data_IF_629084321587
#
_entry.id   IF_629084321587
#
_cell.length_a   1.000
_cell.length_b   1.000
_cell.length_c   1.000
_cell.angle_alpha   90.00
_cell.angle_beta   90.00
_cell.angle_gamma   90.00
#
_symmetry.space_group_name_H-M   'P 1'
#
loop_
_entity.id
_entity.type
_entity.pdbx_description
1 polymer ?
#
# COMPACT_ATOMS: atom_id res chain seq x y z
N UNK A 1 19.48 14.19 10.11
CA UNK A 1 19.88 15.26 9.03
C UNK A 1 18.77 14.75 7.45
N UNK A 2 18.09 13.71 7.71
CA UNK A 2 16.84 13.02 6.68
C UNK A 2 16.03 14.12 6.91
N UNK A 3 15.67 14.62 7.38
CA UNK A 3 14.52 16.13 7.86
C UNK A 3 14.69 17.48 6.93
N UNK A 4 15.86 17.92 6.59
CA UNK A 4 16.12 18.55 5.93
C UNK A 4 15.58 18.66 4.74
N UNK A 5 14.73 19.91 3.89
CA UNK A 5 14.29 19.47 3.06
C UNK A 5 15.65 19.96 2.00
N UNK A 6 16.90 20.13 2.06
CA UNK A 6 18.01 20.95 1.32
C UNK A 6 18.51 19.36 1.18
N UNK A 7 18.52 18.43 1.53
CA UNK A 7 18.86 17.17 1.71
C UNK A 7 18.42 16.31 0.27
N UNK A 8 17.09 16.14 0.09
CA UNK A 8 16.02 15.99 -0.93
C UNK A 8 16.49 16.28 -1.87
N UNK A 9 16.55 17.71 -2.20
CA UNK A 9 17.12 18.75 -3.51
C UNK A 9 18.40 18.03 -4.16
N UNK A 10 19.35 18.03 -3.58
CA UNK A 10 20.91 17.56 -3.86
C UNK A 10 20.46 16.47 -4.34
N UNK A 11 19.56 15.64 -4.42
CA UNK A 11 19.51 14.13 -4.51
C UNK A 11 18.59 13.72 -5.50
N UNK A 12 17.66 15.36 -6.01
CA UNK A 12 16.72 15.05 -7.08
C UNK A 12 17.38 15.24 -8.11
N UNK A 13 16.91 14.99 -9.69
CA UNK A 13 17.26 15.26 -10.83
C UNK A 13 15.91 15.48 -11.35
N UNK A 14 15.96 16.60 -12.66
CA UNK A 14 14.95 16.42 -13.20
C UNK A 14 15.15 15.93 -14.94
N UNK A 15 14.59 15.06 -15.06
CA UNK A 15 15.01 14.38 -16.81
C UNK A 15 13.69 15.29 -18.18
N UNK A 16 14.41 15.77 -18.94
CA UNK A 16 13.21 16.02 -19.41
C UNK A 16 14.07 15.41 -21.02
N UNK A 17 12.82 14.94 -21.59
CA UNK A 17 13.19 14.43 -23.06
C UNK A 17 13.35 15.38 -23.85
N UNK A 18 13.86 15.81 -25.46
CA UNK A 18 14.15 16.59 -26.24
C UNK A 18 12.49 16.84 -26.67
N UNK A 19 11.89 17.55 -27.15
CA UNK A 19 10.53 18.02 -27.87
C UNK A 19 10.62 17.11 -28.86
N UNK A 20 11.25 16.86 -29.87
CA UNK A 20 11.38 16.53 -31.04
C UNK A 20 11.68 14.70 -30.76
N UNK A 21 12.50 14.29 -29.44
CA UNK A 21 12.45 12.75 -29.52
C UNK A 21 11.08 11.76 -29.34
N UNK A 22 9.94 12.43 -28.84
CA UNK A 22 8.97 12.05 -28.73
C UNK A 22 8.15 11.49 -27.03
N UNK A 23 9.25 11.78 -25.97
CA UNK A 23 8.84 11.64 -25.06
C UNK A 23 10.25 10.40 -24.13
N UNK A 24 9.58 10.45 -23.18
CA UNK A 24 10.74 9.70 -22.03
C UNK A 24 10.31 8.57 -22.21
N UNK A 25 11.34 7.37 -22.27
CA UNK A 25 11.02 5.77 -22.55
C UNK A 25 10.08 5.56 -21.42
N UNK A 26 9.60 4.50 -21.35
CA UNK A 26 8.99 4.04 -20.10
C UNK A 26 9.43 3.38 -18.92
N UNK A 27 8.54 3.44 -17.76
CA UNK A 27 9.24 3.58 -16.48
C UNK A 27 10.62 2.76 -15.86
N UNK A 28 10.40 1.49 -16.08
CA UNK A 28 11.28 0.24 -16.42
C UNK A 28 12.15 0.57 -17.10
N UNK A 29 12.52 0.90 -18.47
CA UNK A 29 13.86 1.52 -19.01
C UNK A 29 14.30 2.59 -18.48
N UNK A 30 13.88 3.81 -18.27
CA UNK A 30 14.32 4.75 -17.48
C UNK A 30 14.70 4.68 -16.24
N UNK A 31 14.98 3.44 -15.14
CA UNK A 31 15.26 3.03 -14.11
C UNK A 31 16.39 1.88 -14.74
N UNK A 32 15.99 1.22 -15.61
CA UNK A 32 16.96 0.58 -16.42
C UNK A 32 18.50 1.14 -16.16
N UNK A 33 17.75 2.26 -17.29
CA UNK A 33 19.46 3.34 -17.96
C UNK A 33 19.71 4.15 -16.52
N UNK A 34 19.13 4.71 -15.61
CA UNK A 34 19.56 5.80 -13.82
C UNK A 34 20.40 4.75 -13.41
N UNK A 35 19.83 3.13 -13.41
CA UNK A 35 20.44 2.46 -12.20
C UNK A 35 22.22 2.24 -12.28
N UNK A 36 22.64 2.52 -13.66
CA UNK A 36 24.17 2.83 -13.32
C UNK A 36 24.60 3.65 -12.76
N UNK A 37 23.71 4.84 -12.41
CA UNK A 37 24.69 6.00 -11.65
C UNK A 37 23.98 5.51 -10.39
N UNK A 38 23.51 4.77 -9.38
CA UNK A 38 23.02 4.53 -8.45
C UNK A 38 22.02 3.92 -8.50
N UNK A 39 21.76 3.32 -6.90
CA UNK A 39 20.58 3.60 -6.58
C UNK A 39 18.82 4.42 -6.60
N UNK A 40 17.90 4.25 -7.30
CA UNK A 40 17.10 5.20 -7.04
C UNK A 40 15.79 4.92 -6.06
N UNK A 41 15.98 6.06 -5.46
CA UNK A 41 14.91 5.71 -4.35
C UNK A 41 12.85 6.08 -4.87
N UNK A 42 13.36 6.91 -5.73
CA UNK A 42 12.15 7.25 -6.15
C UNK A 42 11.98 8.14 -7.34
N UNK A 43 11.06 7.25 -8.38
CA UNK A 43 10.78 7.82 -9.97
C UNK A 43 9.12 8.34 -10.12
N UNK A 44 9.06 9.39 -10.54
CA UNK A 44 7.73 10.30 -11.07
C UNK A 44 7.90 10.56 -12.48
N UNK A 45 7.10 9.97 -12.99
CA UNK A 45 6.96 10.72 -14.33
C UNK A 45 5.98 12.02 -14.19
N UNK A 46 5.74 12.42 -15.59
CA UNK A 46 4.77 14.09 -15.79
C UNK A 46 4.40 13.97 -17.15
N UNK A 47 3.38 13.68 -17.44
CA UNK A 47 2.68 13.66 -18.80
C UNK A 47 1.76 14.94 -18.61
N UNK A 48 1.80 16.26 -19.49
CA UNK A 48 1.62 17.38 -20.00
C UNK A 48 0.28 16.97 -20.29
N UNK A 49 -1.06 17.29 -20.33
CA UNK A 49 -2.12 17.15 -20.92
C UNK A 49 -2.32 18.16 -22.31
N UNK A 50 -2.31 17.61 -23.04
CA UNK A 50 -2.02 18.13 -25.18
C UNK A 50 -3.55 19.08 -24.77
N UNK A 51 -3.57 20.21 -25.61
CA UNK A 51 -4.44 20.89 -26.40
C UNK A 51 -6.04 20.38 -26.78
N UNK A 52 -5.51 19.10 -27.29
CA UNK A 52 -6.69 17.91 -27.71
C UNK A 52 -7.61 17.02 -26.45
N UNK A 53 -6.91 16.68 -24.96
CA UNK A 53 -7.36 16.06 -23.89
C UNK A 53 -6.85 15.08 -24.25
N UNK A 54 -6.11 14.44 -25.37
CA UNK A 54 -4.90 13.15 -25.20
C UNK A 54 -3.53 13.09 -23.93
N UNK A 55 -3.60 12.30 -23.62
CA UNK A 55 -2.29 12.23 -22.65
C UNK A 55 -1.13 11.93 -23.85
N UNK A 56 -0.44 13.16 -23.87
CA UNK A 56 1.24 12.84 -24.36
C UNK A 56 2.33 11.96 -23.59
N UNK A 57 3.08 11.56 -24.22
CA UNK A 57 4.28 10.48 -23.74
C UNK A 57 4.64 11.32 -22.32
N UNK A 58 5.02 10.89 -21.35
CA UNK A 58 5.81 11.53 -20.20
C UNK A 58 6.88 12.87 -20.97
N UNK A 59 7.07 13.69 -20.77
CA UNK A 59 8.13 14.52 -21.02
C UNK A 59 9.00 14.89 -20.19
N UNK A 60 8.81 14.59 -18.75
CA UNK A 60 9.59 15.47 -17.65
C UNK A 60 9.39 14.15 -16.90
N UNK A 61 10.45 13.65 -15.88
CA UNK A 61 10.60 12.90 -14.71
C UNK A 61 11.45 13.51 -13.89
N UNK A 62 11.14 13.14 -12.26
CA UNK A 62 11.65 13.69 -11.00
C UNK A 62 12.82 12.28 -10.97
N UNK A 63 13.51 12.41 -10.17
CA UNK A 63 14.31 10.86 -10.27
C UNK A 63 15.58 11.45 -8.91
N UNK A 64 14.90 10.94 -7.83
CA UNK A 64 15.21 10.79 -6.21
C UNK A 64 16.58 9.95 -6.23
N UNK A 65 17.56 10.23 -5.84
CA UNK A 65 18.58 8.69 -5.56
C UNK A 65 19.00 8.72 -4.17
N UNK A 66 19.65 7.93 -4.15
CA UNK A 66 20.12 7.23 -2.34
C UNK A 66 21.29 7.99 -2.17
N UNK A 67 21.60 8.48 -3.09
CA UNK A 67 23.31 8.95 -2.67
C UNK A 67 23.35 10.54 -3.38
N UNK A 68 23.85 11.75 -3.52
CA UNK A 68 24.49 12.88 -4.29
C UNK A 68 25.25 12.60 -4.96
N UNK A 69 26.20 12.02 -4.78
CA UNK A 69 27.46 11.41 -5.50
C UNK A 69 26.47 10.97 -7.26
N UNK A 70 25.60 9.84 -7.03
CA UNK A 70 24.79 9.59 -8.08
C UNK A 70 24.13 10.81 -8.70
N UNK A 71 23.35 11.62 -8.21
CA UNK A 71 22.55 12.74 -8.79
C UNK A 71 23.75 13.58 -9.34
N UNK A 72 24.66 14.06 -8.82
CA UNK A 72 25.88 14.79 -9.70
C UNK A 72 26.34 14.00 -10.75
N UNK A 73 26.24 12.74 -10.83
CA UNK A 73 27.31 11.79 -12.23
C UNK A 73 25.86 11.90 -13.31
N UNK A 74 25.04 11.67 -12.93
CA UNK A 74 23.73 11.93 -13.39
C UNK A 74 23.68 13.50 -14.48
N UNK A 75 23.49 14.50 -13.78
CA UNK A 75 23.97 15.54 -14.65
C UNK A 75 25.03 15.61 -15.09
N UNK A 76 26.12 15.34 -14.55
CA UNK A 76 27.31 15.21 -15.14
C UNK A 76 27.39 14.48 -16.51
N UNK A 77 27.24 13.39 -16.70
CA UNK A 77 26.75 12.39 -18.20
C UNK A 77 25.80 13.07 -18.75
N UNK A 78 25.15 14.09 -18.60
CA UNK A 78 24.23 15.04 -19.40
C UNK A 78 24.70 15.71 -19.92
N UNK A 79 26.04 16.85 -18.95
CA UNK A 79 26.60 18.22 -19.81
C UNK A 79 27.72 16.94 -20.66
N UNK A 80 28.55 16.19 -20.78
CA UNK A 80 29.02 16.04 -21.56
C UNK A 80 29.14 15.78 -23.00
N UNK A 81 28.05 15.55 -23.54
CA UNK A 81 27.87 16.75 -24.56
C UNK A 81 28.83 15.78 -25.98
N UNK A 82 28.81 14.32 -25.95
CA UNK A 82 29.41 13.82 -27.06
C UNK A 82 28.81 12.26 -26.98
N UNK A 83 27.57 11.65 -26.15
CA UNK A 83 27.22 10.37 -26.08
C UNK A 83 26.22 10.41 -25.20
N UNK A 84 25.39 11.07 -24.54
CA UNK A 84 24.33 11.47 -23.31
C UNK A 84 23.80 10.06 -23.44
N UNK A 85 23.66 9.28 -22.23
CA UNK A 85 22.58 8.17 -21.70
C UNK A 85 22.33 6.98 -23.35
N UNK A 86 23.55 7.07 -23.64
CA UNK A 86 23.85 5.63 -24.33
C UNK A 86 23.79 5.68 -25.55
N UNK A 87 23.29 7.52 -26.57
CA UNK A 87 23.35 7.37 -27.78
C UNK A 87 21.72 6.82 -27.87
N UNK A 88 20.73 6.52 -26.75
CA UNK A 88 19.50 6.20 -27.45
C UNK A 88 18.28 7.40 -26.36
N UNK A 89 18.11 8.26 -27.06
CA UNK A 89 16.75 9.03 -26.67
C UNK A 89 17.33 10.38 -26.06
N UNK A 90 17.50 11.71 -26.73
CA UNK A 90 17.66 12.92 -26.42
C UNK A 90 17.21 13.57 -25.09
N UNK A 91 17.72 12.87 -24.43
CA UNK A 91 17.04 13.06 -22.72
C UNK A 91 18.45 14.28 -22.03
N UNK A 92 18.08 15.26 -21.64
CA UNK A 92 18.57 15.82 -20.82
C UNK A 92 18.35 15.88 -19.31
N UNK A 93 19.46 16.02 -18.20
CA UNK A 93 19.38 15.84 -16.93
C UNK A 93 19.85 17.42 -16.47
N UNK A 94 18.84 17.77 -15.26
CA UNK A 94 19.67 18.76 -14.76
C UNK A 94 18.75 19.13 -13.22
N UNK A 95 19.20 19.88 -12.61
CA UNK A 95 18.71 20.29 -11.16
C UNK A 95 17.54 20.70 -11.18
N UNK A 96 16.62 20.50 -10.42
CA UNK A 96 15.28 20.69 -10.10
C UNK A 96 15.08 22.35 -10.35
N UNK A 97 14.27 22.32 -11.31
CA UNK A 97 13.93 24.06 -11.28
C UNK A 97 12.58 23.97 -11.50
N UNK A 98 12.45 25.28 -10.81
CA UNK A 98 10.64 26.08 -10.43
C UNK A 98 10.36 25.73 -11.70
N UNK A 99 9.19 24.56 -11.48
CA UNK A 99 7.98 24.89 -11.91
C UNK A 99 7.07 24.02 -11.30
N UNK A 100 5.95 22.90 -12.36
CA UNK A 100 5.04 22.11 -12.19
C UNK A 100 5.74 20.56 -11.47
N UNK A 101 6.94 20.58 -11.63
CA UNK A 101 7.59 19.25 -11.39
C UNK A 101 8.14 19.26 -9.89
N UNK A 102 8.45 20.69 -9.76
CA UNK A 102 9.15 20.99 -8.41
C UNK A 102 8.36 21.12 -7.27
N UNK A 103 6.94 21.74 -7.49
CA UNK A 103 5.93 21.57 -6.55
C UNK A 103 5.31 20.32 -6.30
N UNK A 104 5.29 19.49 -7.37
CA UNK A 104 4.80 18.24 -7.31
C UNK A 104 6.19 17.53 -6.34
N UNK A 105 7.34 17.88 -6.72
CA UNK A 105 8.38 17.05 -5.64
C UNK A 105 8.48 17.64 -4.33
N UNK A 106 7.89 18.73 -3.69
CA UNK A 106 7.49 19.04 -2.64
C UNK A 106 6.54 18.39 -1.93
N UNK A 107 5.15 18.93 -2.27
CA UNK A 107 4.03 18.53 -1.85
C UNK A 107 3.64 16.94 -1.64
N UNK A 108 4.13 16.52 -3.14
CA UNK A 108 4.08 14.46 -3.09
C UNK A 108 5.11 13.70 -2.52
N UNK A 109 6.38 14.05 -3.67
CA UNK A 109 7.46 13.02 -3.40
C UNK A 109 8.19 13.35 -2.18
N UNK A 110 8.47 14.27 -1.72
CA UNK A 110 9.34 14.60 -0.44
C UNK A 110 8.59 14.06 0.85
N UNK A 111 7.42 14.79 0.97
CA UNK A 111 6.43 13.61 2.41
C UNK A 111 6.39 12.32 2.02
N UNK A 112 6.33 11.50 0.84
CA UNK A 112 6.32 9.88 0.63
C UNK A 112 7.73 9.34 0.91
N UNK A 113 8.93 10.00 1.03
CA UNK A 113 10.25 9.62 0.81
C UNK A 113 10.64 9.95 2.05
N UNK A 114 9.68 10.62 3.19
CA UNK A 114 10.15 11.15 4.87
C UNK A 114 9.34 9.89 5.48
N UNK A 115 7.93 9.32 5.16
CA UNK A 115 7.06 8.45 5.63
C UNK A 115 7.85 6.89 5.07
N UNK A 116 8.30 6.62 4.09
CA UNK A 116 9.35 5.61 3.69
C UNK A 116 10.76 5.66 4.69
N UNK A 117 11.52 6.84 4.96
CA UNK A 117 12.52 6.59 5.88
C UNK A 117 12.20 6.02 7.24
N UNK A 118 11.18 6.58 7.46
CA UNK A 118 10.05 6.22 9.13
C UNK A 118 9.67 5.43 9.38
N UNK A 119 9.59 4.27 8.50
CA UNK A 119 8.89 2.79 8.66
C UNK A 119 10.24 2.20 9.25
N UNK A 120 10.14 2.49 10.76
CA UNK A 120 11.10 1.19 11.55
C UNK A 120 11.55 -0.04 10.85
N UNK A 121 12.81 -0.28 10.06
CA UNK A 121 12.63 -1.34 9.60
C UNK A 121 12.30 -2.12 10.83
N UNK A 122 11.05 -2.69 11.20
CA UNK A 122 10.61 -3.38 12.19
C UNK A 122 10.69 -4.54 11.60
N UNK A 123 11.72 -5.47 11.37
CA UNK A 123 11.56 -6.76 10.93
C UNK A 123 13.45 -6.86 10.85
N UNK A 124 13.87 -6.99 12.08
CA UNK A 124 15.40 -8.07 11.99
C UNK A 124 14.44 -9.51 11.42
N UNK A 125 14.89 -9.68 10.25
CA UNK A 125 15.10 -10.81 9.36
C UNK A 125 17.22 -10.57 9.83
N UNK A 126 16.95 -11.16 11.07
CA UNK A 126 18.39 -11.44 11.28
C UNK A 126 18.72 -12.57 10.02
N UNK A 127 19.68 -12.15 9.40
CA UNK A 127 20.20 -13.05 7.53
C UNK A 127 19.87 -14.54 8.78
N UNK A 128 19.46 -15.66 8.19
CA UNK A 128 19.64 -17.12 8.84
C UNK A 128 21.63 -16.89 8.35
N UNK A 129 21.70 -17.16 9.95
CA UNK A 129 23.53 -17.22 10.11
C UNK A 129 23.78 -18.15 9.21
N UNK A 130 24.79 -17.97 8.14
CA UNK A 130 25.77 -18.35 7.41
C UNK A 130 26.66 -19.25 8.63
N UNK A 131 26.40 -20.35 8.60
CA UNK A 131 26.65 -21.49 9.29
C UNK A 131 28.20 -21.69 8.56
N UNK A 132 28.91 -20.94 8.64
CA UNK A 132 30.23 -21.62 8.96
C UNK A 132 30.28 -22.46 9.67
N UNK A 133 29.82 -24.05 8.68
CA UNK A 133 30.72 -25.36 9.80
C UNK A 133 32.23 -25.27 8.90
N UNK A 134 32.62 -24.78 10.13
CA UNK A 134 34.20 -24.76 10.19
C UNK A 134 35.13 -26.35 9.99
N UNK A 135 35.54 -26.57 9.15
CA UNK A 135 36.50 -27.69 9.28
C UNK A 135 37.09 -27.36 10.48
N UNK A 136 37.08 -28.44 11.44
CA UNK A 136 37.56 -28.61 12.36
C UNK A 136 37.78 -30.47 12.42
N UNK A 137 38.91 -30.74 12.47
CA UNK A 137 39.13 -32.35 12.46
C UNK A 137 39.05 -32.85 14.03
N UNK A 138 38.38 -34.20 14.35
CA UNK A 138 38.65 -34.29 15.85
C UNK A 138 38.51 -36.18 15.29
N UNK A 139 39.27 -36.98 14.63
CA UNK A 139 40.23 -38.20 15.51
C UNK A 139 39.20 -39.01 15.79
N UNK A 140 39.53 -40.15 15.55
CA UNK A 140 39.39 -41.65 16.53
C UNK A 140 39.01 -41.88 16.79
N UNK A 141 37.90 -43.06 16.56
CA UNK A 141 37.55 -43.86 17.64
C UNK A 141 37.58 -45.27 16.48
N UNK A 142 38.85 -46.03 17.29
CA UNK A 142 38.61 -47.49 16.66
C UNK A 142 37.80 -48.63 16.58
N UNK A 143 37.16 -48.97 15.18
CA UNK A 143 36.36 -50.17 15.47
C UNK A 143 36.35 -51.11 14.32
N UNK A 144 37.52 -52.02 14.85
CA UNK A 144 38.51 -53.20 14.23
C UNK A 144 37.36 -54.20 13.82
N UNK A 145 37.67 -55.17 12.74
CA UNK A 145 36.34 -56.03 12.06
C UNK A 145 36.15 -57.48 13.38
N UNK A 146 35.24 -57.47 13.73
CA UNK A 146 35.10 -59.07 14.33
C UNK A 146 34.64 -59.77 13.17
N UNK A 147 35.89 -60.61 12.58
CA UNK A 147 35.72 -61.99 12.18
C UNK A 147 35.27 -63.41 12.72
N UNK A 148 34.34 -63.40 12.78
CA UNK A 148 33.38 -64.45 13.76
C UNK A 148 34.01 -65.97 12.60
N UNK A 149 34.53 -66.38 12.94
CA UNK A 149 35.41 -68.26 12.75
C UNK A 149 34.18 -68.40 13.23
N UNK A 150 33.34 -69.84 12.18
CA UNK A 150 32.41 -71.00 12.96
C UNK A 150 33.44 -71.84 12.66
N UNK A 151 32.79 -72.50 14.49
CA UNK A 151 33.52 -73.27 15.40
C UNK A 151 33.25 -74.49 14.85
N UNK A 152 34.54 -75.36 14.64
CA UNK A 152 34.09 -76.64 14.38
C UNK A 152 34.10 -77.95 15.52
N UNK A 153 33.05 -78.25 15.62
CA UNK A 153 32.63 -79.60 16.77
C UNK A 153 31.63 -80.35 16.35
N UNK A 154 32.24 -81.79 16.74
CA UNK A 154 31.70 -83.05 16.74
C UNK A 154 31.55 -83.57 15.46
N UNK A 155 32.41 -84.80 15.24
CA UNK A 155 32.37 -85.87 16.05
C UNK A 155 31.46 -86.77 16.53
N UNK A 156 30.73 -87.16 15.28
CA UNK A 156 30.13 -88.79 15.76
C UNK A 156 29.19 -89.54 14.85
N UNK A 157 30.51 -90.51 14.77
CA UNK A 157 30.23 -91.52 13.19
C UNK A 157 28.87 -92.22 14.06
N UNK A 158 28.49 -92.81 12.98
CA UNK A 158 28.12 -94.41 13.18
C UNK A 158 28.68 -95.64 12.07
N UNK A 159 29.61 -95.93 13.04
CA UNK A 159 29.59 -97.41 12.31
C UNK A 159 29.35 -97.67 11.16
N UNK A 160 30.32 -98.58 10.18
CA UNK A 160 30.48 -100.09 10.50
C UNK A 160 29.40 -100.94 9.76
N UNK A 161 29.30 -100.89 8.71
CA UNK A 161 28.32 -102.06 7.81
C UNK A 161 29.35 -102.50 6.62
N UNK A 162 30.52 -103.35 7.50
CA UNK A 162 31.52 -104.13 6.43
C UNK A 162 30.67 -105.54 5.36
N UNK A 163 30.41 -104.68 4.99
CA UNK A 163 29.67 -106.54 3.70
C UNK A 163 30.59 -106.85 2.79
N UNK A 164 31.24 -107.94 3.30
CA UNK A 164 32.18 -108.42 3.00
C UNK A 164 31.19 -109.33 1.68
N UNK A 165 31.60 -109.10 0.42
CA UNK A 165 30.43 -109.78 -1.28
C UNK A 165 31.68 -110.23 -1.50
N UNK A 166 31.43 -111.65 -0.93
CA UNK A 166 31.96 -112.72 -1.75
C UNK A 166 33.29 -112.38 -2.96
N UNK A 167 34.43 -112.77 -2.50
CA UNK A 167 35.44 -113.34 -3.29
C UNK A 167 35.47 -114.69 -4.30
N UNK A 168 34.45 -114.94 -5.24
CA UNK A 168 33.71 -116.19 -5.62
C UNK A 168 35.09 -116.77 -6.41
N UNK A 169 35.89 -117.55 -5.77
CA UNK A 169 36.45 -119.04 -6.36
C UNK A 169 36.67 -118.75 -7.89
N UNK A 170 37.73 -118.42 -7.98
CA UNK A 170 38.41 -118.75 -8.90
C UNK A 170 39.56 -120.11 -8.77
N UNK A 171 38.75 -121.50 -8.78
CA UNK A 171 39.06 -122.99 -9.07
C UNK A 171 39.92 -122.71 -10.09
N UNK A 172 41.14 -122.62 -9.46
CA UNK A 172 41.84 -123.62 -11.09
C UNK A 172 41.89 -124.62 -11.91
N UNK A 173 41.09 -124.73 -13.15
CA UNK A 173 41.08 -125.69 -14.11
C UNK A 173 42.26 -125.23 -15.12
N UNK A 174 43.18 -125.23 -14.65
CA UNK A 174 44.82 -125.48 -15.51
C UNK A 174 44.81 -126.93 -16.36
N UNK A 175 43.96 -126.55 -16.57
CA UNK A 175 44.75 -128.00 -18.34
C UNK A 175 45.39 -127.33 -19.09
N UNK A 176 46.50 -127.82 -18.90
CA UNK A 176 47.37 -127.72 -19.59
C UNK A 176 47.65 -128.14 -21.25
N UNK A 177 47.42 -127.52 -22.04
CA UNK A 177 47.72 -127.79 -23.72
C UNK A 177 49.55 -127.62 -23.94
N UNK A 178 49.81 -128.79 -24.01
CA UNK A 178 51.53 -128.94 -24.72
C UNK A 178 51.64 -127.84 -25.85
N UNK A 179 50.65 -126.95 -26.10
CA UNK A 179 50.50 -126.22 -27.17
C UNK A 179 51.10 -124.72 -27.00
N UNK A 180 52.33 -124.31 -27.53
CA UNK A 180 53.37 -123.04 -27.52
C UNK A 180 52.57 -122.06 -27.84
N UNK A 181 51.12 -121.86 -28.15
CA UNK A 181 50.00 -120.70 -28.25
C UNK A 181 49.22 -120.53 -27.25
N UNK A 182 49.27 -121.28 -26.05
CA UNK A 182 48.45 -120.21 -24.86
C UNK A 182 49.34 -119.05 -24.34
N UNK A 183 51.01 -119.37 -24.43
CA UNK A 183 51.37 -117.71 -23.94
C UNK A 183 51.32 -116.38 -24.95
N UNK A 184 51.14 -116.59 -25.93
CA UNK A 184 50.52 -115.16 -27.20
C UNK A 184 48.83 -115.02 -27.01
N UNK A 185 48.11 -116.36 -26.33
CA UNK A 185 46.29 -115.87 -25.69
C UNK A 185 46.51 -115.53 -24.71
N UNK A 186 47.66 -115.76 -23.33
CA UNK A 186 47.82 -114.92 -22.53
C UNK A 186 47.77 -113.56 -22.55
N UNK A 187 48.90 -113.23 -23.33
CA UNK A 187 49.18 -111.58 -23.76
C UNK A 187 48.14 -111.11 -23.97
N UNK A 188 47.56 -111.34 -25.09
CA UNK A 188 46.68 -110.94 -25.71
C UNK A 188 44.96 -110.69 -24.61
N UNK A 189 44.84 -111.27 -23.49
CA UNK A 189 44.21 -111.06 -22.91
C UNK A 189 44.54 -109.89 -21.46
N UNK A 190 45.88 -110.32 -21.57
CA UNK A 190 45.90 -109.35 -20.22
C UNK A 190 46.17 -108.50 -20.82
N UNK A 191 46.92 -107.55 -22.14
CA UNK A 191 46.39 -106.67 -23.04
C UNK A 191 45.17 -106.15 -23.24
N UNK A 192 44.13 -107.16 -23.18
CA UNK A 192 42.89 -106.66 -23.65
C UNK A 192 41.76 -106.28 -21.86
N UNK A 193 42.48 -107.19 -21.26
CA UNK A 193 42.20 -106.40 -19.85
C UNK A 193 43.03 -104.98 -19.20
N UNK A 194 44.32 -104.81 -19.48
CA UNK A 194 44.95 -103.37 -19.05
C UNK A 194 43.98 -102.39 -20.05
N UNK A 195 43.88 -102.79 -21.55
CA UNK A 195 43.11 -102.05 -22.13
C UNK A 195 41.54 -100.94 -21.51
N UNK A 196 41.30 -102.24 -21.46
CA UNK A 196 39.92 -102.41 -20.53
C UNK A 196 39.99 -101.41 -18.94
N UNK A 197 40.88 -101.82 -18.30
CA UNK A 197 41.21 -100.44 -16.71
C UNK A 197 41.71 -99.55 -17.29
N UNK A 198 42.42 -99.15 -18.03
CA UNK A 198 42.78 -97.84 -18.83
C UNK A 198 41.55 -97.37 -19.03
N UNK A 199 40.73 -97.53 -20.17
CA UNK A 199 39.12 -97.15 -20.64
C UNK A 199 38.19 -96.94 -19.48
N UNK A 200 38.74 -97.71 -18.18
CA UNK A 200 37.55 -97.68 -16.93
C UNK A 200 38.14 -96.46 -16.29
N UNK A 201 39.38 -96.43 -15.98
CA UNK A 201 39.99 -95.51 -15.69
C UNK A 201 39.98 -93.99 -15.76
N UNK A 202 40.20 -94.04 -17.90
CA UNK A 202 40.12 -92.52 -18.19
C UNK A 202 38.67 -92.03 -18.33
N UNK A 203 37.23 -93.32 -18.02
CA UNK A 203 35.97 -92.82 -18.41
C UNK A 203 35.91 -92.61 -16.65
N UNK A 204 36.07 -92.96 -15.62
CA UNK A 204 36.04 -92.63 -14.08
C UNK A 204 36.65 -91.13 -14.05
N UNK A 205 38.01 -90.73 -14.63
CA UNK A 205 38.88 -89.60 -14.16
C UNK A 205 37.39 -88.46 -14.70
N UNK A 206 36.95 -88.97 -15.96
CA UNK A 206 36.08 -87.92 -17.15
C UNK A 206 34.80 -87.69 -16.17
N UNK A 207 33.86 -88.73 -15.38
CA UNK A 207 33.04 -88.42 -14.66
C UNK A 207 33.24 -87.93 -13.60
N UNK A 208 34.43 -88.07 -12.97
CA UNK A 208 35.26 -87.31 -11.82
C UNK A 208 35.06 -85.78 -12.00
N UNK A 209 36.03 -84.99 -13.20
CA UNK A 209 36.23 -83.83 -13.80
C UNK A 209 34.62 -83.11 -14.07
N UNK A 210 33.95 -84.10 -14.75
CA UNK A 210 32.11 -83.44 -14.93
C UNK A 210 31.39 -83.10 -13.39
N UNK A 211 31.83 -84.18 -12.82
CA UNK A 211 30.66 -83.64 -11.33
C UNK A 211 31.59 -82.75 -10.76
N UNK A 212 32.92 -82.05 -10.94
CA UNK A 212 33.43 -81.34 -9.93
C UNK A 212 33.27 -79.83 -11.04
N UNK A 213 32.95 -79.88 -11.82
CA UNK A 213 32.80 -78.92 -13.37
C UNK A 213 30.79 -78.17 -12.88
N UNK A 214 30.06 -80.19 -12.42
CA UNK A 214 28.84 -79.66 -12.56
C UNK A 214 28.43 -78.79 -11.13
N UNK A 215 29.39 -79.30 -10.05
CA UNK A 215 28.98 -78.48 -8.62
C UNK A 215 29.70 -77.03 -8.60
N UNK A 216 30.94 -76.58 -9.22
CA UNK A 216 31.10 -75.63 -9.66
C UNK A 216 30.38 -74.82 -10.22
N UNK A 217 29.81 -75.11 -11.15
CA UNK A 217 28.55 -74.44 -11.60
C UNK A 217 27.24 -74.11 -11.00
N UNK A 218 26.60 -75.07 -10.02
CA UNK A 218 25.84 -74.85 -9.38
C UNK A 218 26.28 -74.53 -8.31
N UNK A 219 27.23 -74.26 -7.62
CA UNK A 219 27.75 -72.95 -6.27
C UNK A 219 27.49 -71.53 -7.35
N UNK A 220 28.58 -71.38 -8.39
CA UNK A 220 28.41 -70.53 -9.29
C UNK A 220 26.93 -69.74 -9.56
N UNK A 221 25.62 -71.02 -9.69
CA UNK A 221 24.74 -70.03 -10.04
C UNK A 221 23.49 -69.51 -8.64
N UNK A 222 24.10 -70.34 -7.71
CA UNK A 222 23.39 -70.26 -6.26
C UNK A 222 24.08 -68.96 -5.74
N UNK A 223 25.58 -68.51 -5.79
CA UNK A 223 25.80 -67.13 -5.65
C UNK A 223 25.46 -65.83 -6.45
N UNK A 224 25.16 -66.43 -7.55
CA UNK A 224 24.23 -65.33 -9.31
C UNK A 224 23.27 -65.24 -8.37
N UNK A 225 22.61 -66.32 -8.18
CA UNK A 225 20.70 -66.34 -7.66
C UNK A 225 20.68 -65.32 -6.17
N UNK A 226 21.48 -65.58 -5.54
CA UNK A 226 22.02 -64.66 -4.35
C UNK A 226 22.29 -63.45 -4.31
N UNK A 227 22.79 -62.92 -5.17
CA UNK A 227 23.34 -61.57 -5.87
C UNK A 227 22.25 -61.00 -6.47
N UNK A 228 21.64 -61.51 -7.32
CA UNK A 228 20.20 -61.19 -7.69
C UNK A 228 19.26 -60.40 -6.45
N UNK A 229 19.31 -61.44 -5.90
CA UNK A 229 18.03 -61.67 -4.93
C UNK A 229 18.77 -60.15 -3.77
N UNK A 230 19.83 -60.13 -3.36
CA UNK A 230 19.87 -58.87 -3.09
C UNK A 230 20.06 -57.64 -3.49
N UNK A 231 20.06 -57.87 -4.65
CA UNK A 231 20.05 -56.40 -5.75
C UNK A 231 18.49 -56.13 -5.53
N UNK A 232 17.76 -57.19 -5.79
CA UNK A 232 16.46 -56.87 -5.97
C UNK A 232 15.37 -56.41 -4.69
N UNK A 233 15.86 -56.98 -3.33
CA UNK A 233 15.59 -56.16 -2.01
C UNK A 233 16.24 -54.87 -2.11
N UNK A 234 17.29 -54.60 -2.10
CA UNK A 234 18.03 -52.74 -1.98
C UNK A 234 17.04 -52.28 -3.09
N UNK A 235 16.76 -52.57 -4.43
CA UNK A 235 15.75 -52.52 -5.06
C UNK A 235 14.31 -51.46 -4.77
N UNK A 236 14.05 -52.98 -3.81
CA UNK A 236 12.32 -52.64 -3.12
C UNK A 236 12.71 -51.51 -2.00
N UNK A 237 13.27 -52.03 -1.26
CA UNK A 237 13.77 -50.87 -0.29
C UNK A 237 14.03 -49.18 -0.52
N UNK A 238 14.39 -49.09 -1.76
CA UNK A 238 15.03 -47.48 -2.25
C UNK A 238 13.40 -47.65 -3.05
N UNK A 239 12.53 -47.74 -3.55
CA UNK A 239 11.23 -47.61 -4.11
C UNK A 239 10.15 -47.67 -2.68
N UNK A 240 10.77 -48.19 -1.78
CA UNK A 240 9.82 -47.49 -0.51
C UNK A 240 9.99 -46.78 0.00
N UNK A 241 11.44 -46.21 0.19
CA UNK A 241 11.79 -44.89 0.57
C UNK A 241 11.67 -43.76 0.03
N UNK A 242 11.45 -43.84 -1.31
CA UNK A 242 10.76 -42.86 -2.63
C UNK A 242 9.64 -42.72 -2.22
N UNK A 243 9.00 -43.76 -2.01
CA UNK A 243 7.37 -43.84 -1.97
C UNK A 243 7.12 -43.17 -0.74
N UNK A 244 7.59 -43.32 0.32
CA UNK A 244 7.56 -42.40 1.68
C UNK A 244 7.92 -41.26 1.71
N UNK A 245 9.02 -40.79 0.78
CA UNK A 245 9.14 -39.18 0.46
C UNK A 245 8.23 -38.71 -0.25
N UNK A 246 7.67 -39.06 -1.36
CA UNK A 246 6.62 -38.49 -1.85
C UNK A 246 5.49 -38.41 -1.44
N UNK A 247 4.91 -39.07 -0.63
CA UNK A 247 3.83 -39.31 0.22
C UNK A 247 3.47 -38.23 1.55
N UNK A 248 5.27 -38.22 2.10
CA UNK A 248 5.43 -36.71 2.90
C UNK A 248 5.33 -35.75 1.78
N UNK A 249 5.79 -35.09 0.89
CA UNK A 249 5.73 -34.21 0.16
C UNK A 249 4.43 -33.95 -0.56
N UNK A 250 3.19 -35.08 -0.73
CA UNK A 250 2.14 -35.05 -0.92
C UNK A 250 1.19 -34.00 0.31
N UNK A 251 1.66 -34.75 1.51
CA UNK A 251 1.24 -34.06 3.13
C UNK A 251 1.45 -32.36 2.83
N UNK A 252 2.84 -32.41 2.62
CA UNK A 252 2.85 -31.07 2.76
C UNK A 252 2.55 -30.09 2.27
N UNK A 253 2.12 -30.67 0.49
CA UNK A 253 1.34 -29.34 -0.67
C UNK A 253 -0.09 -29.55 -0.09
N UNK A 254 -0.50 -30.69 0.53
CA UNK A 254 -1.71 -30.48 0.31
C UNK A 254 -2.12 -29.34 2.42
N UNK A 255 -1.03 -29.45 3.16
CA UNK A 255 -1.30 -28.51 4.16
C UNK A 255 -0.70 -27.11 3.47
N UNK A 256 0.12 -26.91 2.64
CA UNK A 256 0.25 -25.24 1.83
C UNK A 256 -0.74 -25.11 1.55
N UNK A 257 -1.80 -26.05 0.29
CA UNK A 257 -3.08 -25.43 -0.57
C UNK A 257 -4.46 -25.54 0.60
N UNK A 258 -4.13 -26.23 2.00
CA UNK A 258 -5.30 -25.84 2.64
C UNK A 258 -5.06 -24.17 3.72
N UNK A 259 -3.90 -23.99 3.73
CA UNK A 259 -3.40 -22.80 4.57
C UNK A 259 -3.81 -21.55 3.58
N UNK A 260 -3.43 -21.53 2.26
CA UNK A 260 -3.83 -20.50 0.83
C UNK A 260 -5.17 -20.62 0.78
N UNK A 261 -5.76 -21.48 0.85
CA UNK A 261 -7.41 -21.06 0.68
C UNK A 261 -7.68 -20.56 2.11
N UNK A 262 -7.58 -21.05 3.39
CA UNK A 262 -8.25 -20.26 4.32
C UNK A 262 -7.33 -18.80 4.13
N UNK A 263 -6.39 -18.26 3.78
CA UNK A 263 -5.77 -17.33 3.58
C UNK A 263 -6.36 -16.34 2.80
N UNK A 264 -6.99 -16.83 1.19
CA UNK A 264 -7.95 -16.54 0.35
C UNK A 264 -9.22 -16.07 1.21
N UNK A 265 -9.62 -16.85 1.82
CA UNK A 265 -11.52 -16.66 2.81
C UNK A 265 -11.15 -15.60 3.84
N UNK A 266 -10.11 -15.75 4.63
CA UNK A 266 -9.49 -13.93 5.09
C UNK A 266 -9.66 -13.11 4.60
N UNK A 267 -8.84 -12.84 3.31
CA UNK A 267 -9.02 -12.04 2.46
C UNK A 267 -9.76 -11.64 2.03
N UNK A 268 -10.78 -12.54 1.17
CA UNK A 268 -12.27 -12.40 0.85
C UNK A 268 -13.28 -11.32 1.84
N UNK A 269 -13.25 -11.95 2.98
CA UNK A 269 -14.02 -11.65 4.20
C UNK A 269 -13.06 -10.01 4.66
N UNK A 270 -12.25 -9.57 4.65
CA UNK A 270 -11.60 -8.45 4.63
C UNK A 270 -11.87 -7.35 3.81
N UNK A 271 -11.88 -8.31 2.58
CA UNK A 271 -12.82 -7.46 1.31
C UNK A 271 -14.09 -6.66 1.07
N UNK A 272 -15.19 -7.70 1.75
CA UNK A 272 -16.21 -7.52 2.25
C UNK A 272 -16.60 -6.79 3.68
N UNK A 273 -16.19 -7.03 3.96
CA UNK A 273 -15.55 -5.89 5.65
C UNK A 273 -15.31 -3.89 5.16
N UNK A 274 -14.25 -4.34 4.34
CA UNK A 274 -13.66 -3.15 3.58
C UNK A 274 -14.85 -2.28 2.39
N UNK A 275 -15.48 -2.99 1.51
CA UNK A 275 -16.64 -2.72 0.88
C UNK A 275 -18.14 -2.55 1.63
N UNK A 276 -18.49 -2.82 2.74
CA UNK A 276 -19.32 -2.36 3.70
C UNK A 276 -19.29 -0.99 4.26
N UNK A 277 -18.14 -0.55 4.77
CA UNK A 277 -17.23 0.51 5.49
C UNK A 277 -17.33 1.63 4.51
N UNK A 278 -16.62 1.20 2.86
CA UNK A 278 -16.99 2.37 1.68
C UNK A 278 -18.41 2.85 1.76
N UNK A 279 -19.28 1.81 1.75
CA UNK A 279 -21.01 1.95 1.51
C UNK A 279 -21.37 2.80 2.58
N UNK A 280 -20.95 2.80 3.68
CA UNK A 280 -21.77 3.41 4.91
C UNK A 280 -20.99 4.91 4.91
N UNK A 281 -19.39 5.21 4.12
CA UNK A 281 -19.13 6.01 4.02
C UNK A 281 -19.60 7.22 3.32
N UNK A 282 -20.00 6.29 1.73
CA UNK A 282 -20.77 6.96 0.79
C UNK A 282 -22.23 7.90 1.09
N UNK A 283 -23.21 6.21 2.01
CA UNK A 283 -24.26 7.11 2.71
C UNK A 283 -24.39 8.40 3.66
N UNK A 284 -23.03 8.51 4.31
CA UNK A 284 -22.98 9.77 5.44
C UNK A 284 -22.56 10.68 4.04
N UNK A 285 -21.66 10.66 2.87
CA UNK A 285 -21.52 11.98 1.88
C UNK A 285 -22.89 12.42 1.62
N UNK A 286 -23.49 11.44 1.09
CA UNK A 286 -24.93 11.63 0.28
C UNK A 286 -25.82 12.71 1.33
N UNK A 287 -25.60 12.14 2.61
CA UNK A 287 -26.53 12.92 4.35
C UNK A 287 -26.35 14.35 3.98
N UNK A 288 -24.89 14.71 3.86
CA UNK A 288 -24.16 15.71 4.09
C UNK A 288 -24.51 16.75 3.08
N UNK A 289 -24.19 16.40 1.98
CA UNK A 289 -25.06 16.95 0.65
C UNK A 289 -26.36 17.46 1.03
N UNK A 290 -27.25 16.10 1.15
CA UNK A 290 -28.44 16.95 1.34
C UNK A 290 -28.52 18.38 2.61
N UNK A 291 -28.15 17.92 3.35
CA UNK A 291 -27.69 18.97 4.44
C UNK A 291 -27.62 20.29 4.03
N UNK A 292 -26.61 20.26 3.31
CA UNK A 292 -25.12 21.53 2.62
C UNK A 292 -26.40 21.67 2.04
N UNK A 293 -27.33 21.01 0.55
CA UNK A 293 -28.05 21.84 0.18
C UNK A 293 -29.40 22.68 1.10
N UNK A 294 -29.67 22.26 2.08
CA UNK A 294 -31.11 22.57 2.49
C UNK A 294 -30.40 24.05 3.61
N UNK A 295 -29.20 23.77 3.95
CA UNK A 295 -28.44 25.11 4.82
C UNK A 295 -28.33 25.64 3.62
N UNK A 296 -28.05 26.11 2.66
CA UNK A 296 -28.03 26.79 1.32
C UNK A 296 -29.40 27.27 1.00
N UNK A 297 -30.21 26.44 0.96
CA UNK A 297 -31.82 27.39 0.81
C UNK A 297 -32.31 27.86 1.87
N UNK A 298 -32.07 27.81 3.01
CA UNK A 298 -32.44 28.50 4.70
C UNK A 298 -31.46 29.98 4.70
N UNK A 299 -30.04 29.85 4.45
CA UNK A 299 -29.45 30.88 4.22
C UNK A 299 -29.90 32.21 2.91
N UNK A 300 -30.21 31.28 1.68
CA UNK A 300 -30.99 32.27 0.90
C UNK A 300 -32.37 32.97 1.27
N UNK A 301 -32.96 32.44 2.27
CA UNK A 301 -34.13 32.85 2.63
C UNK A 301 -33.87 33.86 3.85
N UNK A 302 -33.40 33.73 4.56
CA UNK A 302 -32.91 34.37 5.43
C UNK A 302 -32.64 35.99 4.99
N UNK A 303 -31.51 35.64 3.81
CA UNK A 303 -30.86 36.55 3.02
C UNK A 303 -31.89 37.27 2.53
N UNK A 304 -33.13 37.43 1.81
CA UNK A 304 -34.24 38.16 1.48
C UNK A 304 -35.10 38.62 2.40
N UNK A 305 -35.26 37.78 3.46
CA UNK A 305 -35.78 38.40 4.42
C UNK A 305 -35.10 39.72 5.18
N UNK A 306 -33.91 39.46 5.31
CA UNK A 306 -32.83 40.71 5.61
C UNK A 306 -33.30 42.24 4.63
N UNK A 307 -33.42 41.66 3.30
CA UNK A 307 -33.41 42.51 2.37
C UNK A 307 -34.56 43.02 2.44
N UNK A 308 -35.73 42.33 2.88
CA UNK A 308 -36.95 43.01 2.72
C UNK A 308 -37.05 43.79 4.17
N UNK A 309 -36.15 43.43 4.81
CA UNK A 309 -36.74 44.11 6.21
C UNK A 309 -35.85 45.26 6.25
N UNK A 310 -34.77 45.61 5.72
CA UNK A 310 -33.97 46.63 5.30
C UNK A 310 -34.37 47.76 4.73
N UNK A 311 -35.63 47.52 3.72
CA UNK A 311 -36.49 48.46 2.49
C UNK A 311 -37.56 48.88 3.71
N UNK A 312 -38.14 47.76 4.32
CA UNK A 312 -39.05 48.29 5.10
C UNK A 312 -38.66 49.30 6.41
N UNK A 313 -37.53 49.10 6.62
CA UNK A 313 -36.62 49.89 7.10
C UNK A 313 -36.34 51.40 6.97
N UNK A 314 -35.71 51.31 5.71
CA UNK A 314 -35.75 52.34 4.87
C UNK A 314 -36.61 53.33 4.70
N UNK A 315 -37.63 52.56 4.48
CA UNK A 315 -39.39 53.24 3.88
C UNK A 315 -39.70 54.16 5.29
N UNK A 316 -40.25 53.64 6.64
CA UNK A 316 -40.02 54.27 7.83
C UNK A 316 -39.26 55.01 7.77
N UNK A 317 -37.65 55.12 7.57
CA UNK A 317 -36.91 56.31 7.97
C UNK A 317 -37.09 57.65 7.20
N UNK A 318 -37.97 57.49 5.96
CA UNK A 318 -38.33 58.08 5.15
C UNK A 318 -39.95 58.86 5.52
N UNK A 319 -40.37 58.00 5.88
CA UNK A 319 -41.71 58.42 5.87
C UNK A 319 -41.83 59.58 7.73
N UNK A 320 -40.77 59.19 8.47
CA UNK A 320 -40.50 59.83 9.67
C UNK A 320 -39.60 61.17 9.03
N UNK A 321 -38.60 61.20 7.99
CA UNK A 321 -38.26 62.36 8.30
C UNK A 321 -39.30 63.44 7.40
N UNK A 322 -40.17 63.17 6.36
CA UNK A 322 -41.30 63.66 5.97
C UNK A 322 -42.03 64.28 7.22
N UNK A 323 -42.30 63.63 8.32
CA UNK A 323 -43.46 63.75 9.25
C UNK A 323 -42.84 65.02 10.49
N UNK A 324 -41.16 65.03 10.64
CA UNK A 324 -40.60 66.07 11.07
C UNK A 324 -40.42 67.35 10.14
N UNK A 325 -40.43 67.45 8.83
CA UNK A 325 -40.31 68.08 8.10
C UNK A 325 -41.95 68.97 8.05
N UNK A 326 -42.66 68.41 8.04
CA UNK A 326 -43.93 68.92 8.02
C UNK A 326 -44.45 69.49 9.66
N UNK A 327 -43.86 68.98 10.41
CA UNK A 327 -44.01 69.32 11.62
C UNK A 327 -43.04 70.78 12.25
N UNK A 328 -42.15 70.76 11.37
CA UNK A 328 -41.08 72.22 11.65
C UNK A 328 -41.88 73.52 10.56
N UNK A 329 -42.50 72.69 9.37
CA UNK A 329 -43.28 73.76 8.72
C UNK A 329 -44.30 74.22 9.35
N UNK A 330 -45.29 73.36 10.21
CA UNK A 330 -46.20 73.91 11.18
C UNK A 330 -45.94 75.00 11.70
N UNK A 331 -44.88 74.62 12.92
CA UNK A 331 -43.95 75.12 13.86
C UNK A 331 -43.76 76.38 13.44
N UNK A 332 -43.08 76.56 12.05
CA UNK A 332 -43.07 77.82 11.86
C UNK A 332 -44.07 78.82 11.33
N UNK A 333 -45.32 77.96 10.80
CA UNK A 333 -46.77 78.86 10.74
C UNK A 333 -46.78 79.37 11.88
N UNK A 334 -46.81 78.73 12.86
CA UNK A 334 -47.17 79.16 14.86
C UNK A 334 -46.51 80.28 15.05
N UNK A 335 -45.08 80.22 14.79
CA UNK A 335 -44.45 81.36 15.30
C UNK A 335 -44.43 82.57 14.37
N UNK A 336 -45.05 82.80 13.32
CA UNK A 336 -45.75 83.77 12.43
C UNK A 336 -46.98 84.02 13.12
N UNK A 337 -47.56 83.35 13.47
CA UNK A 337 -49.12 83.85 13.90
C UNK A 337 -49.09 84.76 15.24
N UNK A 338 -48.36 83.60 16.32
CA UNK A 338 -47.41 84.01 17.66
C UNK A 338 -46.94 85.57 17.14
N UNK A 339 -46.16 86.17 16.48
CA UNK A 339 -45.62 87.27 16.21
C UNK A 339 -46.79 88.32 15.92
N UNK A 340 -47.23 87.79 15.12
CA UNK A 340 -48.76 88.91 14.26
C UNK A 340 -50.06 89.09 15.66
N UNK A 341 -50.15 87.78 16.49
CA UNK A 341 -51.32 88.37 17.49
C UNK A 341 -50.40 89.25 18.69
N UNK A 342 -49.04 88.62 19.07
CA UNK A 342 -48.20 89.94 19.60
C UNK A 342 -48.20 91.50 19.21
N UNK A 343 -48.41 91.73 17.87
CA UNK A 343 -48.36 92.53 16.98
C UNK A 343 -49.51 93.43 17.22
N UNK A 344 -50.62 92.53 16.99
CA UNK A 344 -52.19 92.89 17.11
C UNK A 344 -52.46 93.87 18.54
N UNK A 345 -51.89 92.65 19.71
CA UNK A 345 -52.13 93.20 20.76
C UNK A 345 -51.34 94.64 21.22
N UNK A 346 -50.44 94.47 20.73
CA UNK A 346 -49.32 95.99 21.08
C UNK A 346 -50.06 96.73 20.45
N UNK A 347 -50.46 96.69 19.04
CA UNK A 347 -51.43 97.77 18.53
C UNK A 347 -52.71 98.33 19.54
N UNK A 348 -53.51 97.35 19.76
CA UNK A 348 -54.85 97.61 20.26
C UNK A 348 -54.51 98.03 21.97
N UNK A 349 -53.46 97.85 22.57
CA UNK A 349 -53.25 98.69 23.47
C UNK A 349 -52.15 99.95 22.99
N UNK A 350 -52.18 100.27 22.32
CA UNK A 350 -51.88 102.02 21.63
C UNK A 350 -52.87 102.34 21.24
N UNK A 351 -53.53 101.70 20.84
CA UNK A 351 -55.29 102.28 20.22
C UNK A 351 -55.84 102.92 22.06
N UNK A 352 -55.96 101.89 22.69
CA UNK A 352 -56.37 101.94 24.06
C UNK A 352 -55.98 103.27 24.46
N UNK A 353 -54.64 103.12 24.49
CA UNK A 353 -53.85 104.68 25.27
C UNK A 353 -54.09 105.77 25.13
N UNK A 354 -54.03 105.64 23.46
CA UNK A 354 -54.44 106.66 22.88
C UNK A 354 -55.78 107.42 22.79
N UNK A 355 -56.56 106.56 22.19
CA UNK A 355 -57.84 106.89 22.58
C UNK A 355 -58.78 107.26 23.85
N UNK A 356 -57.99 106.78 24.79
CA UNK A 356 -59.20 106.65 26.01
C UNK A 356 -58.68 108.29 26.90
N UNK A 357 -57.16 108.63 26.87
CA UNK A 357 -57.18 110.50 26.96
C UNK A 357 -57.74 111.13 26.35
N UNK A 358 -57.63 110.74 24.86
CA UNK A 358 -58.39 111.77 23.78
C UNK A 358 -60.43 111.57 23.88
N UNK A 359 -61.18 110.77 24.37
CA UNK A 359 -62.38 110.72 24.42
C UNK A 359 -62.46 111.05 25.85
N UNK A 360 -61.97 111.21 26.98
CA UNK A 360 -61.56 111.56 28.28
C UNK A 360 -61.34 113.12 28.25
N UNK A 361 -60.44 113.76 27.22
CA UNK A 361 -60.09 115.06 27.41
C UNK A 361 -61.46 115.76 26.41
N UNK A 362 -61.78 115.25 25.12
CA UNK A 362 -63.01 115.24 24.88
C UNK A 362 -64.35 115.73 25.38
N UNK A 363 -64.73 114.35 25.82
CA UNK A 363 -65.71 114.78 26.69
C UNK A 363 -65.77 115.90 27.58
N UNK A 364 -64.29 115.85 28.81
CA UNK A 364 -64.27 116.94 29.45
C UNK A 364 -64.76 118.54 28.72
N UNK A 365 -63.80 118.94 27.96
CA UNK A 365 -64.26 120.36 27.08
C UNK A 365 -65.80 119.91 26.75
N UNK A 366 -66.74 119.41 26.50
CA UNK A 366 -67.94 119.46 26.39
C UNK A 366 -68.63 119.53 26.79
N UNK A 367 -68.41 118.92 28.35
CA UNK A 367 -68.93 119.35 30.00
C UNK A 367 -68.45 120.51 30.15
N UNK A 368 -67.18 121.18 30.03
CA UNK A 368 -66.87 122.45 29.85
C UNK A 368 -67.95 123.45 29.25
N UNK A 369 -68.11 123.26 28.30
CA UNK A 369 -68.56 124.01 26.79
C UNK A 369 -70.33 124.22 27.64
N UNK A 370 -70.89 123.01 28.09
CA UNK A 370 -72.44 122.86 28.56
C UNK A 370 -72.54 123.74 29.67
N UNK A 371 -71.38 123.50 31.15
CA UNK A 371 -71.16 124.25 32.14
C UNK A 371 -71.23 125.72 31.31
N UNK A 372 -70.64 126.38 30.60
CA UNK A 372 -70.65 127.81 30.68
C UNK A 372 -71.73 128.19 29.41
N UNK A 373 -72.10 127.51 28.89
CA UNK A 373 -73.53 127.44 28.39
C UNK A 373 -74.72 127.54 29.11
N UNK A 374 -74.53 126.50 30.40
CA UNK A 374 -75.74 126.44 31.33
C UNK A 374 -75.66 127.98 32.18
N UNK A 375 -74.52 128.33 32.42
CA UNK A 375 -74.28 129.71 33.38
C UNK A 375 -74.26 130.91 32.78
N UNK A 376 -74.42 131.20 31.32
CA UNK A 376 -75.28 131.56 29.74
C UNK A 376 -76.68 132.17 30.17
N UNK A 377 -77.19 130.96 30.93
CA UNK A 377 -78.62 131.38 30.62
C UNK A 377 -79.13 131.04 32.36
N UNK A 378 -78.27 131.31 33.48
CA UNK A 378 -79.05 131.78 35.00
C UNK A 378 -78.69 130.36 35.58
N UNK A 379 -78.18 129.34 35.15
CA UNK A 379 -78.64 127.99 35.84
C UNK A 379 -76.97 127.64 36.40
N UNK A 380 -77.07 127.67 37.66
CA UNK A 380 -76.02 127.32 38.64
C UNK A 380 -75.31 125.68 37.94
N UNK A 381 -73.76 126.46 37.84
CA UNK A 381 -73.10 125.25 37.17
C UNK A 381 -73.22 123.76 37.87
N UNK A 382 -73.24 122.50 36.73
CA UNK A 382 -73.36 121.36 37.96
C UNK A 382 -72.22 121.12 38.79
N UNK A 383 -72.54 121.08 40.31
CA UNK A 383 -71.17 120.95 40.76
C UNK A 383 -70.61 119.40 40.59
N UNK A 384 -69.50 119.23 40.83
CA UNK A 384 -68.36 118.30 40.86
C UNK A 384 -68.88 116.98 41.12
N UNK A 385 -68.82 116.07 40.27
CA UNK A 385 -69.31 114.63 40.99
C UNK A 385 -67.94 114.48 41.97
N UNK A 386 -68.85 114.38 43.28
CA UNK A 386 -67.93 114.03 44.55
C UNK A 386 -67.11 112.56 44.03
N UNK A 387 -65.70 113.02 43.85
CA UNK A 387 -65.22 111.38 43.83
C UNK A 387 -65.18 110.61 44.86
N UNK A 388 -65.80 109.46 44.66
CA UNK A 388 -66.15 108.57 45.83
C UNK A 388 -65.11 107.53 45.48
N UNK A 389 -64.05 107.25 46.10
CA UNK A 389 -63.27 105.98 45.87
C UNK A 389 -63.80 104.90 45.66
N UNK A 390 -63.75 104.19 44.21
CA UNK A 390 -64.12 102.41 44.23
C UNK A 390 -62.91 102.06 44.53
N UNK A 391 -62.58 100.87 45.91
CA UNK A 391 -61.52 100.30 46.37
C UNK A 391 -62.20 98.80 45.03
#
# INVERSE_FOLDING_TARGET
MQNDPSYFRQRAVQITADPIAGGLPPEERLRSLLGEFGEIWHLQLFSQKGKGGFMRPPQTAVVVFRSNAAASRTMGASRAGKGGFGGVDSIKAHGLEKGVAYETFWTDIVPRLRQESFVPSSGSNDPPGSSVNQLEPSNSANGEPSLKRPRTEGSTGPNVANNHASLDHWSSNLNAPGSVQWMPMRIAQLERELNTTVVARDVALSGRFSAQYAHQAEEKAHQETLAQKCAAEAALSREKAESAKSSERVKTLERELQETRVRLEEQQRARETATAELNDGRQIIRQLQSNLERSKVDLTSTAEQLAFTKRSLELMEREHALTIKDYESAKERLEIYKQRLESEQTLALKLKDTLIPGVYRSLGATQESLNALMSAIGLPPTSKPDNHPFK
#
